data_IF_605344390694
#
_entry.id   IF_605344390694
#
_cell.length_a   1.000
_cell.length_b   1.000
_cell.length_c   1.000
_cell.angle_alpha   90.00
_cell.angle_beta   90.00
_cell.angle_gamma   90.00
#
_symmetry.space_group_name_H-M   'P 1'
#
loop_
_entity.id
_entity.type
_entity.pdbx_description
1 polymer ?
#
# COMPACT_ATOMS: atom_id res chain seq x y z
N UNK A 1 -44.53 44.59 36.10
CA UNK A 1 -42.78 45.25 36.13
C UNK A 1 -41.87 44.01 36.21
N UNK A 2 -41.64 43.55 34.96
CA UNK A 2 -40.56 42.43 34.81
C UNK A 2 -39.01 43.37 34.05
N UNK A 3 -38.06 42.79 34.85
CA UNK A 3 -36.70 43.68 34.57
C UNK A 3 -35.99 43.26 33.70
N UNK A 4 -35.67 43.90 33.17
CA UNK A 4 -34.84 43.48 31.70
C UNK A 4 -33.81 42.80 31.95
N UNK A 5 -33.74 41.37 31.46
CA UNK A 5 -32.60 40.37 31.00
C UNK A 5 -31.38 40.86 30.30
N UNK A 6 -30.87 41.68 30.78
CA UNK A 6 -29.47 42.31 30.37
C UNK A 6 -28.28 41.12 29.96
N UNK A 7 -28.11 41.26 28.73
CA UNK A 7 -27.31 39.76 28.48
C UNK A 7 -26.41 40.53 28.98
N UNK A 8 -25.14 39.73 30.08
CA UNK A 8 -24.01 39.87 29.94
C UNK A 8 -23.32 40.02 28.90
N UNK A 9 -21.50 41.08 29.21
CA UNK A 9 -21.07 40.68 28.14
C UNK A 9 -20.02 40.21 27.79
N UNK A 10 -20.13 39.34 26.47
CA UNK A 10 -19.52 38.02 26.44
C UNK A 10 -17.75 38.39 26.69
N UNK A 11 -17.61 37.82 28.05
CA UNK A 11 -16.28 36.93 28.11
C UNK A 11 -15.55 36.25 27.37
N UNK A 12 -13.91 36.56 27.27
CA UNK A 12 -13.41 36.12 26.17
C UNK A 12 -13.51 34.17 27.01
N UNK A 13 -13.60 32.92 26.37
CA UNK A 13 -13.54 32.04 26.92
C UNK A 13 -12.31 31.90 27.71
N UNK A 14 -12.16 31.24 29.04
CA UNK A 14 -10.93 30.92 29.64
C UNK A 14 -9.84 30.46 29.27
N UNK A 15 -8.59 30.96 29.06
CA UNK A 15 -7.28 30.58 28.19
C UNK A 15 -6.75 28.96 28.36
N UNK A 16 -7.48 28.54 29.65
CA UNK A 16 -7.44 27.11 29.99
C UNK A 16 -8.36 26.24 29.42
N UNK A 17 -9.54 26.96 28.39
CA UNK A 17 -10.63 26.18 27.54
C UNK A 17 -10.55 26.28 26.16
N UNK A 18 -9.15 26.66 25.60
CA UNK A 18 -9.23 27.83 24.36
C UNK A 18 -7.66 27.19 23.96
N UNK A 19 -7.35 27.15 22.83
CA UNK A 19 -5.77 26.49 22.12
C UNK A 19 -5.09 25.46 22.89
N UNK A 20 -3.68 25.56 22.40
CA UNK A 20 -2.91 24.53 22.84
C UNK A 20 -2.94 24.05 24.03
N UNK A 21 -3.48 24.89 25.27
CA UNK A 21 -3.66 24.04 26.78
C UNK A 21 -4.75 24.04 26.58
N UNK A 22 -5.94 24.63 26.19
CA UNK A 22 -7.23 23.41 26.50
C UNK A 22 -7.02 22.52 25.42
N UNK A 23 -7.21 22.15 24.60
CA UNK A 23 -6.64 20.80 23.67
C UNK A 23 -5.98 20.03 24.31
N UNK A 24 -4.64 20.06 25.02
CA UNK A 24 -4.12 19.04 25.84
C UNK A 24 -4.86 18.68 26.96
N UNK A 25 -5.41 19.92 27.83
CA UNK A 25 -5.93 19.60 28.78
C UNK A 25 -7.32 18.63 28.65
N UNK A 26 -7.84 18.58 27.63
CA UNK A 26 -9.14 17.40 27.32
C UNK A 26 -9.01 16.58 26.44
N UNK A 27 -7.71 16.24 25.60
CA UNK A 27 -7.19 15.23 25.09
C UNK A 27 -6.27 14.70 25.74
N UNK A 28 -5.55 14.76 26.87
CA UNK A 28 -4.33 13.81 27.60
C UNK A 28 -4.35 13.91 28.71
N UNK A 29 -4.95 14.98 29.43
CA UNK A 29 -5.02 15.00 30.84
C UNK A 29 -5.95 15.41 31.38
N UNK A 30 -7.56 14.65 30.97
CA UNK A 30 -9.04 14.66 31.43
C UNK A 30 -9.04 14.24 32.58
N UNK A 31 -8.69 13.41 33.10
CA UNK A 31 -8.63 12.58 34.24
C UNK A 31 -7.43 11.92 35.16
N UNK A 32 -7.33 11.76 36.50
CA UNK A 32 -6.20 11.45 36.73
C UNK A 32 -5.48 10.18 36.20
N UNK A 33 -6.69 9.21 35.74
CA UNK A 33 -5.96 7.92 35.24
C UNK A 33 -5.87 8.64 33.85
N UNK A 34 -6.17 9.26 33.04
CA UNK A 34 -5.17 9.35 31.81
C UNK A 34 -4.14 10.31 31.67
N UNK A 35 -3.97 11.25 32.97
CA UNK A 35 -2.54 11.83 33.40
C UNK A 35 -1.68 10.83 33.61
N UNK A 36 -1.91 9.35 34.36
CA UNK A 36 -0.70 8.67 34.65
C UNK A 36 -0.61 7.87 33.33
N UNK A 37 -1.67 7.32 32.41
CA UNK A 37 -1.64 6.59 31.12
C UNK A 37 -0.47 7.08 30.21
N UNK A 38 -0.78 8.88 30.08
CA UNK A 38 0.21 9.86 29.50
C UNK A 38 1.18 9.94 29.77
N UNK A 39 1.63 10.02 31.05
CA UNK A 39 2.99 10.32 31.53
C UNK A 39 3.61 9.31 31.56
N UNK A 40 3.21 8.07 31.76
CA UNK A 40 3.60 6.62 31.06
C UNK A 40 4.08 5.94 29.31
N UNK A 41 3.07 6.53 28.88
CA UNK A 41 3.36 6.61 27.61
C UNK A 41 4.18 7.46 26.88
N UNK A 42 4.50 8.71 27.41
CA UNK A 42 5.43 9.44 26.83
C UNK A 42 6.90 8.85 27.48
N UNK A 43 6.62 8.44 28.63
CA UNK A 43 8.36 7.91 29.48
C UNK A 43 8.77 6.69 28.56
N UNK A 44 7.75 5.47 27.74
CA UNK A 44 7.28 4.35 27.50
C UNK A 44 8.49 4.79 25.45
N UNK A 45 7.80 5.66 25.54
CA UNK A 45 7.97 6.78 23.93
C UNK A 45 9.76 7.01 23.74
N UNK A 46 9.78 8.05 24.82
CA UNK A 46 11.14 8.06 25.16
C UNK A 46 12.42 7.00 25.67
N UNK A 47 11.59 6.29 26.36
CA UNK A 47 12.88 5.13 25.99
C UNK A 47 12.85 3.87 25.22
N UNK A 48 12.26 4.29 24.06
CA UNK A 48 12.28 3.14 22.72
C UNK A 48 12.69 4.15 21.71
N UNK A 49 12.29 5.38 21.93
CA UNK A 49 12.55 6.53 20.69
C UNK A 49 14.58 7.18 20.89
N UNK A 50 14.70 7.54 22.31
CA UNK A 50 16.00 8.04 22.42
C UNK A 50 17.19 6.85 22.44
N UNK A 51 17.86 5.63 22.76
CA UNK A 51 18.58 4.40 22.29
C UNK A 51 17.92 4.47 20.86
N UNK A 52 17.04 4.34 20.54
CA UNK A 52 16.53 3.66 18.94
C UNK A 52 17.49 5.17 18.22
N UNK A 53 17.07 6.11 18.14
CA UNK A 53 17.55 6.91 17.38
C UNK A 53 19.10 7.22 17.70
N UNK A 54 19.26 6.87 18.93
CA UNK A 54 21.03 6.99 19.46
C UNK A 54 22.10 6.11 18.42
N UNK A 55 20.96 4.92 18.35
CA UNK A 55 21.68 3.62 17.30
C UNK A 55 21.51 3.81 15.85
N UNK A 56 20.01 4.53 15.60
CA UNK A 56 20.07 4.87 14.18
C UNK A 56 20.73 5.56 13.57
N UNK A 57 21.35 6.83 14.43
CA UNK A 57 21.88 7.72 13.52
C UNK A 57 23.03 8.52 13.86
N UNK A 58 23.54 8.29 15.60
CA UNK A 58 24.43 9.09 16.57
C UNK A 58 25.73 8.28 16.59
N UNK A 59 25.41 6.95 16.74
CA UNK A 59 26.37 5.65 17.05
C UNK A 59 26.51 4.80 15.50
N UNK A 60 25.72 5.44 14.36
CA UNK A 60 26.43 4.38 13.48
C UNK A 60 27.31 4.47 12.41
N UNK A 61 27.35 3.82 11.75
CA UNK A 61 28.62 4.03 11.03
C UNK A 61 28.10 3.88 9.24
N UNK A 62 28.36 5.30 8.74
CA UNK A 62 28.30 5.85 7.52
C UNK A 62 29.11 5.73 6.79
N UNK A 63 30.48 5.20 7.29
CA UNK A 63 31.43 5.33 5.51
C UNK A 63 32.09 3.49 6.28
N UNK A 64 32.48 3.01 4.79
CA UNK A 64 33.39 2.31 4.29
C UNK A 64 32.63 1.14 3.31
N UNK A 65 33.74 0.34 3.31
CA UNK A 65 33.20 -1.13 1.62
C UNK A 65 32.64 -1.95 2.20
N UNK A 66 32.79 -2.74 3.37
CA UNK A 66 32.11 -3.68 3.50
C UNK A 66 31.43 -3.65 5.10
N UNK A 67 30.79 -4.65 5.30
CA UNK A 67 30.20 -4.57 6.67
C UNK A 67 30.92 -4.96 7.92
N UNK A 68 32.53 -5.27 7.23
CA UNK A 68 33.43 -5.38 8.72
C UNK A 68 33.70 -3.84 9.20
N UNK A 69 33.37 -2.86 7.89
CA UNK A 69 33.43 -1.39 8.87
C UNK A 69 33.08 -0.90 9.59
N UNK A 70 31.64 -1.76 10.13
CA UNK A 70 30.93 -1.29 11.40
C UNK A 70 31.44 -1.56 12.75
N UNK A 71 31.98 -0.81 13.00
CA UNK A 71 32.58 -1.28 14.29
C UNK A 71 31.83 -0.49 15.69
N UNK A 72 30.86 0.58 14.94
CA UNK A 72 30.72 1.22 16.49
C UNK A 72 29.30 0.66 17.32
N UNK A 73 29.21 -0.75 16.90
CA UNK A 73 27.79 -1.04 17.45
C UNK A 73 26.32 -0.51 17.19
N UNK A 74 26.38 0.69 16.63
CA UNK A 74 25.21 1.38 15.91
C UNK A 74 24.17 0.32 14.84
N UNK A 75 24.08 1.40 13.68
CA UNK A 75 23.32 0.58 12.92
C UNK A 75 24.44 0.53 11.56
N UNK A 76 24.75 -0.13 10.79
CA UNK A 76 25.60 -0.35 9.76
C UNK A 76 24.72 0.13 8.49
N UNK A 77 25.21 1.29 7.97
CA UNK A 77 24.48 2.04 7.10
C UNK A 77 25.37 1.58 5.76
N UNK A 78 26.76 1.45 6.12
CA UNK A 78 27.90 1.17 5.04
C UNK A 78 27.28 -0.36 4.20
N UNK A 79 26.67 -1.23 5.22
CA UNK A 79 26.40 -2.62 4.84
C UNK A 79 25.19 -2.11 4.02
N UNK A 80 24.61 -1.38 3.81
CA UNK A 80 23.02 -0.79 3.33
C UNK A 80 23.40 -0.44 1.82
N UNK A 81 24.63 0.98 1.80
CA UNK A 81 25.27 1.28 0.84
C UNK A 81 25.37 0.34 -0.19
N UNK A 82 26.75 -0.47 0.34
CA UNK A 82 26.77 -1.30 -0.19
C UNK A 82 26.35 -2.77 -1.17
N UNK A 83 24.35 -2.74 -0.22
CA UNK A 83 24.06 -3.07 -0.97
C UNK A 83 22.36 -2.94 -1.70
N UNK A 84 22.53 -1.74 -1.68
CA UNK A 84 21.40 -0.37 -2.39
C UNK A 84 21.00 -1.21 -3.66
N UNK A 85 21.53 -1.26 -4.48
CA UNK A 85 21.50 -2.05 -5.38
C UNK A 85 20.13 -3.60 -5.40
N UNK A 86 21.27 -4.35 -4.92
CA UNK A 86 20.23 -5.81 -4.78
C UNK A 86 19.14 -5.33 -3.65
N UNK A 87 18.67 -4.45 -2.58
CA UNK A 87 17.49 -4.01 -2.39
C UNK A 87 16.64 -2.89 -3.34
N UNK A 88 16.98 -2.55 -4.30
CA UNK A 88 16.07 -1.90 -5.79
C UNK A 88 15.83 -2.64 -6.33
N UNK A 89 16.65 -3.52 -7.22
CA UNK A 89 16.76 -4.15 -8.34
C UNK A 89 16.21 -5.80 -7.85
N UNK A 90 16.89 -6.59 -6.91
CA UNK A 90 16.98 -7.83 -6.66
C UNK A 90 18.34 -8.62 -7.33
N UNK A 91 18.17 -9.56 -7.94
CA UNK A 91 19.34 -10.14 -8.97
C UNK A 91 19.34 -9.58 -10.16
N UNK A 92 18.69 -8.75 -10.55
CA UNK A 92 18.34 -8.23 -12.11
C UNK A 92 19.88 -7.61 -12.30
N UNK A 93 20.59 -7.71 -13.88
CA UNK A 93 21.72 -7.13 -14.35
C UNK A 93 22.35 -5.74 -14.16
N UNK A 94 23.13 -5.59 -14.21
CA UNK A 94 23.48 -4.33 -13.55
C UNK A 94 23.77 -3.22 -14.78
N UNK A 95 24.11 -3.83 -15.83
CA UNK A 95 24.22 -3.50 -17.12
C UNK A 95 22.83 -3.31 -17.86
N UNK A 96 21.87 -3.58 -17.30
CA UNK A 96 20.41 -3.33 -17.50
C UNK A 96 19.35 -2.35 -16.81
N UNK A 97 20.17 -2.02 -15.21
CA UNK A 97 19.39 -1.44 -14.51
C UNK A 97 18.43 -0.18 -14.99
N UNK A 98 19.32 0.52 -16.46
CA UNK A 98 18.49 1.69 -16.83
C UNK A 98 16.88 0.87 -17.38
N UNK A 99 16.89 0.06 -17.65
CA UNK A 99 15.34 -0.53 -18.19
C UNK A 99 14.49 -0.45 -17.02
N UNK A 100 14.92 -0.47 -16.25
CA UNK A 100 13.86 -0.37 -14.79
C UNK A 100 13.72 1.07 -14.44
N UNK A 101 14.73 1.46 -14.67
CA UNK A 101 14.54 3.04 -14.18
C UNK A 101 13.99 3.87 -15.24
N UNK A 102 14.25 3.93 -16.20
CA UNK A 102 13.12 4.07 -17.45
C UNK A 102 11.90 3.69 -17.76
N UNK A 103 11.70 2.51 -17.44
CA UNK A 103 10.13 2.02 -16.98
C UNK A 103 9.42 3.18 -15.90
N UNK A 104 10.33 2.96 -14.43
CA UNK A 104 8.99 3.97 -13.75
C UNK A 104 8.79 5.59 -14.25
N UNK A 105 10.29 5.99 -14.66
CA UNK A 105 10.96 7.31 -15.14
C UNK A 105 9.15 7.70 -16.10
N UNK A 106 9.00 6.60 -16.72
CA UNK A 106 7.83 6.76 -18.13
C UNK A 106 6.51 6.72 -17.14
N UNK A 107 6.63 6.03 -16.52
CA UNK A 107 5.07 5.80 -15.30
C UNK A 107 4.76 7.06 -14.29
N UNK A 108 6.25 7.70 -13.90
CA UNK A 108 5.84 8.51 -13.07
C UNK A 108 5.56 9.96 -14.48
N UNK A 109 6.06 10.10 -15.61
CA UNK A 109 5.88 10.96 -16.20
C UNK A 109 4.25 11.15 -16.58
N UNK A 110 3.93 9.44 -16.94
CA UNK A 110 2.31 9.03 -17.43
C UNK A 110 1.69 10.09 -15.97
N UNK A 111 1.70 9.36 -14.52
CA UNK A 111 0.75 9.94 -13.99
C UNK A 111 0.97 11.67 -13.68
N UNK A 112 2.36 12.20 -13.95
CA UNK A 112 2.31 13.86 -13.88
C UNK A 112 1.19 14.36 -14.97
N UNK A 113 1.46 13.76 -16.21
CA UNK A 113 1.03 13.99 -17.24
C UNK A 113 -1.25 13.78 -17.09
N UNK A 114 -1.25 12.86 -16.68
CA UNK A 114 -2.59 12.69 -15.95
C UNK A 114 -3.28 13.32 -14.58
N UNK A 115 -2.40 14.46 -14.12
CA UNK A 115 -2.97 15.78 -13.28
C UNK A 115 -3.01 16.88 -13.69
N UNK A 116 -2.17 16.47 -14.47
CA UNK A 116 -2.61 18.55 -15.13
C UNK A 116 -3.76 18.10 -16.05
N UNK A 117 -4.76 19.18 -15.48
CA UNK A 117 -6.14 19.32 -15.91
C UNK A 117 -6.13 19.58 -18.10
N UNK A 118 -5.29 20.10 -18.33
CA UNK A 118 -5.17 20.68 -19.34
C UNK A 118 -5.04 19.50 -20.97
N UNK A 119 -4.43 18.67 -20.49
CA UNK A 119 -4.19 17.17 -21.30
C UNK A 119 -5.29 17.18 -22.33
N UNK A 120 -5.49 16.92 -23.83
CA UNK A 120 -5.80 16.62 -24.43
C UNK A 120 -5.98 15.59 -24.40
N UNK A 121 -7.17 14.47 -24.62
CA UNK A 121 -7.52 13.00 -24.17
C UNK A 121 -7.17 12.58 -23.04
N UNK A 122 -7.36 12.91 -22.21
CA UNK A 122 -6.88 12.86 -21.08
C UNK A 122 -7.46 11.20 -20.48
N UNK A 123 -8.86 10.60 -21.28
CA UNK A 123 -9.85 9.75 -20.91
C UNK A 123 -8.70 8.21 -21.51
N UNK A 124 -8.15 8.63 -22.81
CA UNK A 124 -7.09 7.65 -23.53
C UNK A 124 -5.91 7.70 -23.02
N UNK A 125 -5.53 8.65 -22.47
CA UNK A 125 -4.56 8.74 -21.50
C UNK A 125 -4.18 7.66 -20.22
N UNK A 126 -5.30 8.00 -19.40
CA UNK A 126 -5.60 7.31 -18.62
C UNK A 126 -5.88 5.65 -19.29
N UNK A 127 -6.61 5.60 -19.88
CA UNK A 127 -6.63 4.22 -20.86
C UNK A 127 -5.43 3.16 -21.17
N UNK A 128 -4.29 4.36 -21.53
CA UNK A 128 -3.04 3.50 -21.89
C UNK A 128 -2.16 3.36 -20.27
N UNK A 129 -2.46 4.34 -19.34
CA UNK A 129 -1.61 4.16 -18.50
C UNK A 129 -2.18 2.81 -17.48
N UNK A 130 -3.48 2.82 -17.32
CA UNK A 130 -3.90 1.55 -16.80
C UNK A 130 -3.52 0.28 -17.43
N UNK A 131 -3.93 0.08 -18.88
CA UNK A 131 -3.98 -1.14 -19.43
C UNK A 131 -2.92 -0.90 -20.48
N UNK A 132 -2.16 -0.21 -21.40
CA UNK A 132 -1.17 -0.73 -21.97
C UNK A 132 0.12 -0.48 -21.73
N UNK A 133 0.69 0.48 -20.66
CA UNK A 133 1.48 0.52 -20.06
C UNK A 133 1.83 -0.72 -18.44
N UNK A 134 1.50 -1.27 -18.62
CA UNK A 134 1.54 -2.99 -17.78
C UNK A 134 2.39 -3.67 -18.68
N UNK A 135 1.80 -3.63 -20.16
CA UNK A 135 2.53 -4.51 -20.98
C UNK A 135 3.65 -4.02 -21.42
N UNK A 136 3.68 -2.43 -21.94
CA UNK A 136 5.27 -1.94 -22.09
C UNK A 136 6.33 -2.20 -21.05
N UNK A 137 5.55 -2.08 -20.16
CA UNK A 137 6.92 -2.01 -18.68
C UNK A 137 7.24 -3.46 -18.31
N UNK A 138 6.12 -4.38 -18.96
CA UNK A 138 6.30 -5.97 -18.70
C UNK A 138 8.09 -5.86 -19.63
N UNK A 139 7.31 -6.01 -21.05
CA UNK A 139 8.40 -6.41 -22.13
C UNK A 139 9.78 -5.46 -21.76
N UNK A 140 9.82 -4.08 -21.22
CA UNK A 140 10.91 -3.41 -20.93
C UNK A 140 11.82 -3.98 -19.66
N UNK A 141 10.82 -5.09 -18.71
CA UNK A 141 11.49 -5.81 -17.46
C UNK A 141 12.24 -6.81 -18.63
N UNK A 142 11.56 -7.55 -19.36
CA UNK A 142 11.74 -8.89 -19.39
C UNK A 142 12.46 -8.94 -20.36
N UNK A 143 13.05 -8.09 -21.81
CA UNK A 143 13.63 -8.01 -22.96
C UNK A 143 12.79 -8.94 -23.48
N UNK A 144 13.93 -8.80 -24.62
CA UNK A 144 12.91 -10.59 -25.77
C UNK A 144 12.93 -9.68 -27.01
N UNK A 145 12.57 -8.62 -27.11
CA UNK A 145 11.65 -7.99 -27.79
C UNK A 145 13.29 -6.92 -28.55
N UNK A 146 13.07 -6.23 -29.56
CA UNK A 146 13.95 -5.23 -30.40
C UNK A 146 15.29 -5.45 -30.09
N UNK A 147 16.20 -6.56 -29.98
CA UNK A 147 17.62 -7.19 -29.49
C UNK A 147 17.86 -6.70 -28.15
N UNK A 148 16.79 -6.66 -27.25
CA UNK A 148 17.20 -7.15 -25.66
C UNK A 148 17.32 -8.12 -25.29
N UNK A 149 18.65 -8.07 -24.44
CA UNK A 149 18.59 -9.50 -23.41
C UNK A 149 17.48 -10.10 -22.47
N UNK A 150 17.27 -11.66 -22.76
CA UNK A 150 16.22 -11.78 -22.26
C UNK A 150 16.79 -11.71 -20.96
N UNK A 151 15.96 -11.08 -19.84
CA UNK A 151 15.71 -11.25 -17.93
C UNK A 151 14.97 -12.50 -17.60
N UNK A 152 15.31 -13.70 -17.03
CA UNK A 152 14.29 -14.03 -16.86
C UNK A 152 13.37 -13.94 -15.56
N UNK A 153 12.38 -13.08 -15.45
CA UNK A 153 11.46 -13.16 -13.95
C UNK A 153 11.73 -13.47 -12.85
N UNK A 154 12.27 -15.04 -12.98
CA UNK A 154 13.24 -15.46 -11.82
C UNK A 154 14.20 -14.64 -10.99
N UNK A 155 14.80 -13.48 -11.33
CA UNK A 155 16.18 -12.74 -11.12
C UNK A 155 15.52 -11.52 -10.66
N UNK A 156 14.22 -10.92 -11.16
CA UNK A 156 13.78 -9.94 -10.90
C UNK A 156 13.33 -9.82 -9.14
N UNK A 157 13.51 -8.46 -8.52
CA UNK A 157 13.47 -8.40 -7.14
C UNK A 157 13.49 -7.14 -6.59
N UNK A 158 13.66 -7.17 -5.05
CA UNK A 158 13.85 -5.75 -4.62
C UNK A 158 12.34 -5.07 -4.20
N UNK A 159 12.84 -3.47 -4.00
CA UNK A 159 11.80 -2.54 -4.53
C UNK A 159 10.90 -2.46 -5.69
N UNK A 160 12.38 -2.91 -6.77
CA UNK A 160 10.74 -2.82 -8.12
C UNK A 160 10.33 -3.58 -8.50
N UNK A 161 10.17 -5.01 -8.16
CA UNK A 161 9.23 -6.05 -8.14
C UNK A 161 8.02 -5.82 -7.25
N UNK A 162 8.05 -5.05 -5.93
CA UNK A 162 7.53 -4.99 -5.11
C UNK A 162 6.32 -3.55 -5.63
N UNK A 163 7.57 -3.00 -6.08
CA UNK A 163 6.18 -2.13 -7.39
C UNK A 163 5.43 -2.14 -8.15
N UNK A 164 6.15 -3.00 -8.82
CA UNK A 164 5.21 -4.07 -10.19
C UNK A 164 4.12 -5.05 -9.31
N UNK A 165 4.45 -5.53 -8.39
CA UNK A 165 2.93 -6.73 -7.45
C UNK A 165 2.44 -6.12 -7.23
N UNK A 166 2.56 -4.54 -6.07
CA UNK A 166 1.45 -4.07 -5.74
C UNK A 166 0.91 -3.14 -6.86
N UNK A 167 1.64 -2.40 -7.84
CA UNK A 167 0.82 -1.43 -8.97
C UNK A 167 -0.03 -2.64 -9.80
N UNK A 168 -0.08 -3.98 -10.24
CA UNK A 168 -0.93 -4.43 -10.94
C UNK A 168 -2.09 -5.31 -9.76
N UNK A 169 -1.69 -5.70 -8.74
CA UNK A 169 -2.50 -6.18 -7.51
C UNK A 169 -3.48 -5.16 -7.07
N UNK A 170 -3.10 -4.17 -7.14
CA UNK A 170 -4.45 -2.75 -7.14
C UNK A 170 -5.18 -2.53 -8.26
N UNK A 171 -4.57 -2.62 -9.66
CA UNK A 171 -5.76 -2.13 -10.79
C UNK A 171 -6.30 -3.59 -11.21
N UNK A 172 -5.81 -4.78 -10.61
CA UNK A 172 -6.21 -5.85 -10.89
C UNK A 172 -7.77 -6.18 -10.62
N UNK A 173 -7.07 -6.04 -8.81
CA UNK A 173 -8.05 -6.28 -8.20
C UNK A 173 -9.21 -5.55 -7.70
N UNK A 174 -9.34 -4.19 -8.26
CA UNK A 174 -10.07 -2.89 -7.88
C UNK A 174 -11.61 -3.52 -8.77
N UNK A 175 -11.08 -3.87 -10.24
CA UNK A 175 -12.37 -4.09 -10.84
C UNK A 175 -13.17 -5.69 -10.18
N UNK A 176 -12.08 -6.33 -10.47
CA UNK A 176 -12.61 -8.04 -9.23
C UNK A 176 -13.18 -7.89 -8.27
N UNK A 177 -13.01 -6.76 -7.35
CA UNK A 177 -13.33 -6.27 -5.83
C UNK A 177 -15.04 -5.70 -6.32
N UNK A 178 -15.16 -4.71 -7.17
CA UNK A 178 -16.43 -3.93 -7.40
C UNK A 178 -17.00 -4.99 -7.96
N UNK A 179 -17.00 -6.21 -8.76
CA UNK A 179 -17.93 -7.21 -9.30
C UNK A 179 -18.38 -8.36 -8.32
N UNK A 180 -17.53 -8.50 -7.32
CA UNK A 180 -17.92 -9.46 -6.13
C UNK A 180 -18.49 -8.23 -4.92
N UNK A 181 -18.59 -7.39 -4.60
CA UNK A 181 -19.07 -6.20 -3.79
C UNK A 181 -20.29 -6.17 -4.32
N UNK A 182 -20.62 -5.60 -5.60
CA UNK A 182 -21.95 -5.97 -6.02
C UNK A 182 -22.85 -7.15 -6.32
N UNK A 183 -22.11 -8.08 -6.74
CA UNK A 183 -22.45 -9.78 -6.67
C UNK A 183 -22.97 -10.33 -5.32
N UNK A 184 -22.37 -9.77 -3.80
CA UNK A 184 -23.15 -9.89 -2.82
C UNK A 184 -24.24 -9.42 -2.38
N UNK A 185 -24.13 -7.74 -3.19
CA UNK A 185 -25.85 -7.14 -2.73
C UNK A 185 -26.87 -7.17 -3.86
N UNK A 186 -26.23 -8.70 -4.51
CA UNK A 186 -27.50 -8.81 -5.88
C UNK A 186 -28.85 -9.75 -5.19
N UNK A 187 -29.93 -9.71 -5.88
CA UNK A 187 -30.94 -9.96 -5.17
C UNK A 187 -31.15 -11.62 -5.65
N UNK A 188 -30.26 -12.05 -6.94
CA UNK A 188 -29.98 -13.81 -7.50
C UNK A 188 -29.17 -14.40 -6.34
N UNK A 189 -29.99 -15.43 -5.55
CA UNK A 189 -29.64 -16.35 -4.99
C UNK A 189 -28.11 -17.06 -5.00
N UNK A 190 -27.75 -17.35 -6.25
CA UNK A 190 -26.49 -18.03 -6.53
C UNK A 190 -25.26 -17.24 -6.64
N UNK A 191 -25.51 -15.76 -6.92
CA UNK A 191 -24.49 -14.86 -7.75
C UNK A 191 -24.02 -14.77 -6.28
N UNK A 192 -25.07 -13.84 -5.35
CA UNK A 192 -25.00 -13.59 -3.86
C UNK A 192 -23.79 -14.80 -3.43
N UNK A 193 -24.33 -15.71 -3.08
CA UNK A 193 -24.00 -16.85 -2.55
C UNK A 193 -22.16 -17.43 -3.19
N UNK A 194 -22.25 -17.09 -4.70
CA UNK A 194 -20.54 -17.40 -4.75
C UNK A 194 -19.78 -16.16 -4.12
N UNK A 195 -20.28 -14.71 -4.22
CA UNK A 195 -19.29 -13.76 -3.96
C UNK A 195 -18.96 -13.90 -2.21
N UNK A 196 -19.97 -14.37 -1.43
CA UNK A 196 -20.60 -14.45 -0.11
C UNK A 196 -18.79 -15.75 0.30
N UNK A 197 -19.52 -16.80 -0.55
CA UNK A 197 -18.37 -18.16 -0.67
C UNK A 197 -16.64 -17.23 -0.70
N UNK A 198 -16.58 -16.85 -2.31
CA UNK A 198 -15.82 -16.41 -2.24
C UNK A 198 -14.92 -15.72 -1.52
N UNK A 199 -15.42 -14.33 -0.48
CA UNK A 199 -14.79 -13.22 -0.10
C UNK A 199 -14.78 -13.69 1.04
N UNK A 200 -15.35 -14.47 1.62
CA UNK A 200 -14.97 -15.03 2.81
C UNK A 200 -14.12 -16.06 3.34
N UNK A 201 -13.85 -16.94 2.46
CA UNK A 201 -12.56 -17.58 2.08
C UNK A 201 -11.26 -17.34 1.82
N UNK A 202 -11.11 -16.33 1.25
CA UNK A 202 -10.00 -15.51 0.66
C UNK A 202 -9.49 -14.87 1.99
N UNK A 203 -10.85 -14.12 3.07
CA UNK A 203 -10.29 -13.34 3.73
C UNK A 203 -9.84 -14.35 4.85
N UNK A 204 -10.35 -15.53 4.91
CA UNK A 204 -9.90 -16.40 6.11
C UNK A 204 -8.52 -17.27 5.68
N UNK A 205 -8.44 -16.93 4.58
CA UNK A 205 -6.66 -17.54 4.25
C UNK A 205 -5.54 -16.50 4.74
N UNK A 206 -4.24 -16.55 5.10
CA UNK A 206 -3.40 -16.24 5.37
C UNK A 206 -2.62 -15.99 3.92
N UNK A 207 -2.39 -14.62 3.47
CA UNK A 207 -1.25 -14.90 2.09
C UNK A 207 -0.54 -15.32 2.07
N UNK A 208 0.84 -15.82 3.15
CA UNK A 208 1.67 -16.48 3.56
C UNK A 208 1.37 -17.92 2.54
N UNK A 209 0.39 -18.23 3.11
CA UNK A 209 -0.23 -19.45 2.71
C UNK A 209 -0.55 -20.09 0.91
N UNK A 210 -1.15 -18.76 0.74
CA UNK A 210 -1.41 -18.45 -0.79
C UNK A 210 -0.42 -18.86 -1.44
N UNK A 211 0.66 -17.88 -1.52
CA UNK A 211 2.15 -17.87 -2.00
C UNK A 211 2.96 -18.73 -1.58
N UNK A 212 2.84 -19.67 -0.76
CA UNK A 212 3.75 -20.87 -0.72
C UNK A 212 2.90 -21.73 -1.70
N UNK A 213 1.68 -22.12 -1.45
CA UNK A 213 0.81 -23.16 -2.03
C UNK A 213 1.16 -22.96 -3.90
N UNK A 214 0.64 -21.29 -4.22
CA UNK A 214 1.09 -21.19 -5.76
C UNK A 214 2.32 -21.40 -5.87
N UNK A 215 3.31 -21.31 -5.27
CA UNK A 215 4.74 -21.43 -5.51
C UNK A 215 5.51 -22.70 -5.44
N UNK A 216 5.51 -23.26 -4.52
CA UNK A 216 5.86 -24.20 -4.07
C UNK A 216 4.67 -25.58 -4.18
N UNK A 217 3.92 -25.56 -3.82
CA UNK A 217 3.25 -26.97 -3.57
C UNK A 217 2.66 -27.10 -5.09
N UNK A 218 1.54 -25.93 -5.70
CA UNK A 218 1.10 -26.22 -7.20
C UNK A 218 1.92 -26.88 -8.02
N UNK A 219 2.92 -26.58 -8.59
CA UNK A 219 3.92 -27.11 -9.40
C UNK A 219 4.21 -28.40 -9.14
N UNK A 220 3.77 -29.37 -7.70
CA UNK A 220 3.92 -30.94 -7.82
C UNK A 220 3.11 -31.76 -8.17
N UNK A 221 1.61 -30.65 -8.50
CA UNK A 221 1.06 -31.50 -9.05
C UNK A 221 0.19 -31.24 -10.54
N UNK A 222 1.05 -30.66 -11.00
CA UNK A 222 1.54 -30.36 -12.44
C UNK A 222 2.35 -31.35 -13.25
N UNK A 223 2.21 -31.58 -14.13
CA UNK A 223 2.92 -32.74 -15.17
C UNK A 223 4.35 -32.03 -15.30
N UNK A 224 5.08 -33.33 -15.31
CA UNK A 224 6.61 -32.55 -15.82
C UNK A 224 6.90 -32.28 -16.74
N UNK A 225 7.56 -31.15 -16.92
CA UNK A 225 8.06 -30.02 -18.07
C UNK A 225 6.62 -28.91 -17.97
N UNK A 226 5.90 -29.09 -17.52
CA UNK A 226 4.49 -27.95 -17.63
C UNK A 226 5.05 -26.60 -16.35
N UNK A 227 5.86 -25.58 -16.72
CA UNK A 227 5.99 -24.66 -15.62
C UNK A 227 5.67 -23.37 -15.96
N UNK A 228 5.10 -23.22 -15.06
CA UNK A 228 3.94 -21.71 -14.74
C UNK A 228 4.99 -20.46 -14.45
N UNK A 229 4.92 -19.34 -14.86
CA UNK A 229 6.26 -18.55 -14.47
C UNK A 229 5.86 -18.32 -12.84
N UNK A 230 6.93 -18.00 -12.09
CA UNK A 230 6.85 -18.05 -10.47
C UNK A 230 6.05 -17.18 -10.30
N UNK A 231 6.42 -15.63 -10.89
CA UNK A 231 5.96 -14.41 -10.58
C UNK A 231 4.46 -14.16 -10.92
N UNK A 232 3.70 -14.74 -12.14
CA UNK A 232 2.53 -14.86 -12.88
C UNK A 232 1.72 -15.51 -11.63
N UNK A 233 2.07 -17.05 -11.52
CA UNK A 233 1.16 -17.67 -10.29
C UNK A 233 1.33 -17.31 -9.17
N UNK A 234 2.36 -16.09 -8.26
CA UNK A 234 2.01 -14.98 -7.11
C UNK A 234 1.14 -14.36 -7.96
N UNK A 235 1.25 -13.59 -8.59
CA UNK A 235 0.50 -12.31 -9.50
C UNK A 235 -1.21 -12.35 -8.78
N UNK A 236 -1.50 -13.75 -9.66
CA UNK A 236 -2.96 -14.43 -9.13
C UNK A 236 -3.43 -14.53 -8.15
N UNK A 237 -2.45 -14.94 -7.40
CA UNK A 237 -2.72 -15.29 -5.87
C UNK A 237 -2.90 -13.63 -5.48
N UNK A 238 -2.35 -12.93 -5.11
CA UNK A 238 -2.11 -11.14 -4.89
C UNK A 238 -3.33 -10.66 -4.97
N UNK A 239 -3.83 -11.10 -6.75
CA UNK A 239 -5.04 -10.65 -7.15
C UNK A 239 -5.85 -10.85 -6.81
N UNK A 240 -6.38 -12.01 -6.34
CA UNK A 240 -7.75 -13.14 -5.78
C UNK A 240 -7.50 -12.29 -4.57
N UNK A 241 -6.42 -12.48 -3.83
CA UNK A 241 -6.68 -12.43 -2.06
C UNK A 241 -7.22 -10.93 -1.99
N UNK A 242 -6.19 -10.35 -2.66
CA UNK A 242 -6.81 -8.45 -2.87
C UNK A 242 -7.98 -8.24 -3.40
N UNK A 243 -8.71 -8.39 -3.90
CA UNK A 243 -10.05 -8.75 -4.44
C UNK A 243 -10.83 -8.92 -3.76
N UNK A 244 -10.75 -9.97 -2.54
CA UNK A 244 -11.81 -9.78 -1.31
C UNK A 244 -11.93 -9.02 -0.43
N UNK A 245 -10.34 -8.48 0.00
CA UNK A 245 -10.39 -7.42 0.54
C UNK A 245 -10.90 -6.19 0.22
N UNK A 246 -10.98 -5.59 -1.24
CA UNK A 246 -11.44 -4.48 -1.70
C UNK A 246 -12.51 -4.68 -1.87
N UNK A 247 -13.22 -5.57 -2.17
CA UNK A 247 -14.79 -5.77 -2.44
C UNK A 247 -15.75 -5.47 -0.96
N UNK A 248 -15.21 -5.97 0.07
CA UNK A 248 -15.21 -5.38 1.44
C UNK A 248 -15.07 -3.83 1.20
N UNK A 249 -14.07 -3.32 0.92
CA UNK A 249 -13.85 -1.92 0.99
C UNK A 249 -14.88 -1.12 0.22
N UNK A 250 -15.48 -1.75 -0.97
CA UNK A 250 -16.31 -0.94 -2.00
C UNK A 250 -17.88 -1.35 -0.86
N UNK A 251 -18.18 -2.19 -0.38
CA UNK A 251 -19.31 -2.45 -0.19
C UNK A 251 -19.20 -1.72 1.23
N UNK A 252 -18.29 -1.62 1.90
CA UNK A 252 -18.23 -0.38 2.78
C UNK A 252 -18.43 1.01 2.58
N UNK A 253 -18.15 1.24 1.86
CA UNK A 253 -17.99 2.65 0.94
C UNK A 253 -19.79 2.58 0.80
N UNK A 254 -20.31 1.90 0.10
CA UNK A 254 -21.44 1.83 -0.73
C UNK A 254 -22.06 1.64 0.76
N UNK A 255 -22.22 1.31 1.60
CA UNK A 255 -23.28 1.11 3.02
C UNK A 255 -23.27 2.33 3.88
N UNK A 256 -21.90 3.18 3.66
CA UNK A 256 -21.95 4.33 4.07
C UNK A 256 -22.69 5.72 3.62
N UNK A 257 -23.35 5.82 2.69
CA UNK A 257 -24.27 6.30 1.89
C UNK A 257 -25.76 6.27 2.57
N UNK A 258 -26.22 7.21 3.15
CA UNK A 258 -27.22 7.52 4.03
C UNK A 258 -28.84 7.17 3.22
N UNK A 259 -29.50 6.64 3.78
CA UNK A 259 -30.60 5.74 2.93
C UNK A 259 -31.69 7.25 2.35
N UNK A 260 -31.55 8.35 2.57
CA UNK A 260 -32.12 9.12 2.76
C UNK A 260 -31.45 10.47 1.11
N UNK A 261 -30.43 9.45 0.85
CA UNK A 261 -29.59 9.83 -1.04
C UNK A 261 -30.14 8.91 -1.89
N UNK A 262 -30.82 7.40 -1.30
CA UNK A 262 -31.49 6.42 -2.13
C UNK A 262 -32.72 6.82 -2.58
N UNK A 263 -33.47 7.37 -1.45
CA UNK A 263 -35.16 7.51 -1.54
C UNK A 263 -35.19 8.72 -2.45
N UNK A 264 -34.42 10.00 -2.21
CA UNK A 264 -34.24 11.24 -3.10
C UNK A 264 -34.14 10.26 -4.62
N UNK A 265 -33.50 9.69 -4.78
CA UNK A 265 -32.97 9.38 -6.04
C UNK A 265 -33.94 8.61 -6.93
N UNK A 266 -34.92 7.68 -5.98
CA UNK A 266 -36.08 6.99 -6.64
C UNK A 266 -37.11 7.55 -6.75
N UNK A 267 -37.86 9.30 -5.68
CA UNK A 267 -38.53 10.04 -6.00
C UNK A 267 -38.43 10.72 -7.23
#
# INVERSE_FOLDING_TARGET
MIKNNGFLPALPPPSTSVGVIGWLRQNLFPSPLNTVLTILAIYLIYLVTVPTVSWVFLNADWVGESRNACTSGGACWVFVAARFDLFMYGFYPESEYWRINLAFAILALLLVLLNIRQVPRRGWLAAFTLIGYPVVAFYLFSGGLFGLDEVETSRWGGLSLTLVLSGVGIVASLPIGIVLALGRNSQMPIVKAVSIVFIEFWRGVPLITVLFMSSVMLPLFLPEGTSFDKLLRAMIGIVLFESAYMAEVVRGGLAAIPRGQYEAAKA
#
